data_IF_938234011492
#
_entry.id   IF_938234011492
#
_cell.length_a   1.000
_cell.length_b   1.000
_cell.length_c   1.000
_cell.angle_alpha   90.00
_cell.angle_beta   90.00
_cell.angle_gamma   90.00
#
_symmetry.space_group_name_H-M   'P 1'
#
loop_
_entity.id
_entity.type
_entity.pdbx_description
1 polymer ?
#
# COMPACT_ATOMS: atom_id res chain seq x y z
N UNK A 1 -11.23 1.45 3.92
CA UNK A 1 -10.31 2.96 3.83
C UNK A 1 -11.47 4.28 3.52
N UNK A 2 -11.11 5.62 4.04
CA UNK A 2 -11.51 6.92 3.82
C UNK A 2 -11.54 7.39 2.67
N UNK A 3 -12.14 8.19 1.71
CA UNK A 3 -12.34 8.47 0.53
C UNK A 3 -10.80 9.66 0.38
N UNK A 4 -10.43 10.49 1.66
CA UNK A 4 -9.63 11.02 1.28
C UNK A 4 -8.36 10.54 1.17
N UNK A 5 -8.33 9.17 2.28
CA UNK A 5 -6.74 8.57 2.09
C UNK A 5 -6.43 7.97 0.81
N UNK A 6 -7.77 7.49 0.02
CA UNK A 6 -8.13 6.95 -0.95
C UNK A 6 -7.74 7.58 -2.39
N UNK A 7 -7.53 8.99 -2.22
CA UNK A 7 -7.61 9.81 -3.09
C UNK A 7 -6.51 10.25 -3.10
N UNK A 8 -5.40 10.10 -2.54
CA UNK A 8 -4.28 10.88 -1.80
C UNK A 8 -3.12 9.60 -2.17
N UNK A 9 -3.90 8.52 -1.62
CA UNK A 9 -2.79 7.29 -1.76
C UNK A 9 -2.99 7.25 -3.74
N UNK A 10 -3.95 7.57 -4.45
CA UNK A 10 -3.55 8.00 -5.82
C UNK A 10 -2.40 8.40 -6.34
N UNK A 11 -3.22 9.90 -6.41
CA UNK A 11 -2.00 10.86 -5.99
C UNK A 11 -0.81 10.62 -5.71
N UNK A 12 0.16 9.84 -4.65
CA UNK A 12 1.43 9.70 -4.78
C UNK A 12 2.03 8.40 -5.25
N UNK A 13 0.72 7.34 -5.53
CA UNK A 13 1.10 6.34 -6.04
C UNK A 13 1.41 6.75 -7.48
N UNK A 14 0.92 7.49 -8.14
CA UNK A 14 1.12 8.15 -9.44
C UNK A 14 2.17 8.72 -9.88
N UNK A 15 2.67 10.05 -8.68
CA UNK A 15 4.27 10.68 -8.51
C UNK A 15 5.30 9.74 -8.29
N UNK A 16 5.19 8.64 -7.77
CA UNK A 16 6.19 8.16 -6.91
C UNK A 16 6.36 6.88 -7.96
N UNK A 17 6.02 6.41 -8.82
CA UNK A 17 6.36 5.39 -9.91
C UNK A 17 5.62 3.73 -10.14
N UNK A 18 4.39 4.19 -8.83
CA UNK A 18 3.74 2.78 -8.74
C UNK A 18 3.19 2.36 -10.31
N UNK A 19 2.97 1.52 -10.85
CA UNK A 19 2.14 0.99 -12.07
C UNK A 19 1.15 0.86 -12.63
N UNK A 20 0.47 0.51 -10.86
CA UNK A 20 -0.98 0.13 -11.07
C UNK A 20 -1.91 0.13 -9.14
N UNK A 21 -2.77 -0.14 -9.14
CA UNK A 21 -3.21 0.19 -7.28
C UNK A 21 -4.61 -1.55 -7.90
N UNK A 22 -4.55 -2.01 -6.95
CA UNK A 22 -5.71 -2.75 -6.50
C UNK A 22 -6.03 -2.73 -4.93
N UNK A 23 -7.38 -2.69 -5.80
CA UNK A 23 -8.53 -2.43 -4.30
C UNK A 23 -9.09 -3.47 -3.76
N UNK A 24 -9.26 -3.70 -2.49
CA UNK A 24 -10.53 -4.62 -2.00
C UNK A 24 -11.71 -4.05 -1.35
N UNK A 25 -12.82 -4.62 -1.27
CA UNK A 25 -13.85 -4.23 -0.99
C UNK A 25 -13.96 -2.87 0.27
N UNK A 26 -12.91 -3.06 1.30
CA UNK A 26 -12.96 -1.96 2.24
C UNK A 26 -12.33 -0.84 1.91
N UNK A 27 -11.88 -0.56 0.51
CA UNK A 27 -11.28 0.47 -0.06
C UNK A 27 -12.37 1.10 -0.43
N UNK A 28 -12.37 2.86 -0.13
CA UNK A 28 -13.78 3.88 -0.45
C UNK A 28 -13.77 3.69 -2.23
N UNK A 29 -14.34 3.74 -3.07
CA UNK A 29 -14.53 4.17 -4.50
C UNK A 29 -13.45 5.65 -4.81
N UNK A 30 -12.27 4.87 -5.98
CA UNK A 30 -11.43 5.92 -6.09
C UNK A 30 -12.77 6.84 -7.02
N UNK A 31 -13.32 6.74 -7.58
CA UNK A 31 -13.96 8.08 -8.38
C UNK A 31 -15.50 8.74 -7.60
N UNK A 32 -15.33 8.12 -6.34
CA UNK A 32 -16.43 8.63 -5.28
C UNK A 32 -15.59 10.61 -5.24
N UNK A 33 -16.29 11.59 -5.30
CA UNK A 33 -15.92 12.74 -5.44
C UNK A 33 -14.92 13.09 -4.70
N UNK A 34 -14.87 12.55 -3.47
CA UNK A 34 -13.87 13.29 -2.67
C UNK A 34 -12.65 12.58 -3.06
N UNK A 35 -12.69 11.33 -3.35
CA UNK A 35 -11.55 10.84 -3.61
C UNK A 35 -10.95 11.24 -5.08
N UNK A 36 -11.56 11.51 -6.24
CA UNK A 36 -11.38 12.09 -7.38
C UNK A 36 -10.62 13.30 -7.42
N UNK A 37 -11.44 14.13 -6.49
CA UNK A 37 -10.58 15.52 -6.45
C UNK A 37 -9.52 15.21 -5.34
N UNK A 38 -9.30 14.49 -4.31
CA UNK A 38 -7.90 14.20 -3.59
C UNK A 38 -6.89 13.70 -4.72
N UNK A 39 -7.20 12.76 -5.65
CA UNK A 39 -6.28 12.46 -6.35
C UNK A 39 -5.90 13.64 -7.39
N UNK A 40 -6.41 14.65 -7.30
CA UNK A 40 -5.56 15.91 -8.66
C UNK A 40 -5.65 14.51 -10.21
N UNK A 41 -6.68 14.21 -10.50
CA UNK A 41 -6.84 13.44 -11.93
C UNK A 41 -6.39 11.77 -11.75
N UNK A 42 -5.57 11.82 -11.26
CA UNK A 42 -4.82 10.64 -10.97
C UNK A 42 -5.55 9.43 -11.17
N UNK A 43 -7.26 9.30 -10.21
CA UNK A 43 -7.56 8.15 -10.40
C UNK A 43 -8.55 8.03 -11.70
N UNK A 44 -8.37 8.59 -12.96
CA UNK A 44 -8.29 8.56 -14.19
C UNK A 44 -7.66 7.74 -14.83
N UNK A 45 -6.10 8.12 -14.42
CA UNK A 45 -5.08 8.09 -15.26
C UNK A 45 -3.93 6.72 -14.57
N UNK A 46 -4.22 6.37 -13.78
CA UNK A 46 -3.40 4.88 -13.02
C UNK A 46 -4.16 4.02 -12.98
N UNK A 47 -3.99 2.84 -13.62
CA UNK A 47 -4.65 1.93 -13.99
C UNK A 47 -4.97 1.29 -12.48
N UNK A 48 -6.28 0.87 -11.79
CA UNK A 48 -6.63 0.36 -11.26
C UNK A 48 -8.02 -1.01 -11.15
N UNK A 49 -7.61 -1.69 -10.21
CA UNK A 49 -8.54 -2.94 -10.22
C UNK A 49 -8.88 -3.27 -9.11
N UNK A 50 -10.05 -4.49 -8.88
CA UNK A 50 -10.63 -4.71 -7.95
C UNK A 50 -9.88 -5.83 -7.78
N UNK A 51 -9.84 -6.84 -6.33
CA UNK A 51 -9.83 -7.91 -5.77
C UNK A 51 -11.09 -8.60 -6.07
N UNK A 52 -11.34 -10.15 -6.36
CA UNK A 52 -13.10 -10.03 -5.86
C UNK A 52 -13.02 -10.86 -4.57
N UNK A 53 -13.91 -10.49 -4.30
CA UNK A 53 -14.39 -10.30 -2.57
C UNK A 53 -13.52 -11.79 -1.73
N UNK A 54 -14.22 -12.57 -2.67
CA UNK A 54 -13.90 -13.83 -1.99
C UNK A 54 -12.11 -14.59 -2.55
N UNK A 55 -11.51 -14.00 -3.14
CA UNK A 55 -10.29 -14.35 -3.59
C UNK A 55 -9.27 -14.33 -2.56
N UNK A 56 -8.36 -15.52 -2.67
CA UNK A 56 -7.05 -15.37 -2.02
C UNK A 56 -6.06 -14.12 -2.53
N UNK A 57 -6.00 -12.98 -2.50
CA UNK A 57 -5.37 -12.08 -3.24
C UNK A 57 -3.85 -12.39 -3.47
N UNK A 58 -3.45 -12.89 -1.64
CA UNK A 58 -2.03 -13.12 -1.83
C UNK A 58 -1.30 -14.18 -2.22
N UNK A 59 -2.36 -15.61 -2.42
CA UNK A 59 -1.99 -16.46 -3.48
C UNK A 59 -1.55 -16.10 -4.65
N UNK A 60 -2.82 -14.94 -5.30
CA UNK A 60 -3.13 -14.45 -6.81
C UNK A 60 -1.85 -13.49 -6.77
N UNK A 61 -0.97 -12.61 -6.08
CA UNK A 61 0.05 -12.18 -5.95
C UNK A 61 1.25 -12.79 -6.22
N UNK A 62 1.60 -13.83 -5.17
CA UNK A 62 2.91 -14.61 -5.54
C UNK A 62 2.84 -15.27 -6.76
N UNK A 63 1.79 -15.90 -7.30
CA UNK A 63 1.34 -16.77 -8.32
C UNK A 63 1.60 -15.93 -9.87
N UNK A 64 1.79 -14.80 -9.18
CA UNK A 64 1.88 -13.38 -10.32
C UNK A 64 3.16 -12.83 -10.99
N UNK A 65 4.15 -13.43 -10.08
CA UNK A 65 5.28 -13.30 -9.37
C UNK A 65 5.77 -12.11 -8.36
N UNK A 66 5.08 -11.52 -7.79
CA UNK A 66 5.00 -10.75 -6.75
C UNK A 66 5.85 -10.71 -5.61
N UNK A 67 6.97 -9.86 -5.17
CA UNK A 67 7.26 -10.01 -3.64
C UNK A 67 6.28 -9.19 -2.92
N UNK A 68 5.62 -9.49 -2.23
CA UNK A 68 5.07 -8.97 -1.13
C UNK A 68 5.40 -8.25 0.01
N UNK A 69 4.74 -7.03 0.10
CA UNK A 69 4.91 -6.52 1.46
C UNK A 69 4.43 -5.50 1.80
N UNK A 70 4.10 -5.81 3.39
CA UNK A 70 3.11 -5.38 4.28
C UNK A 70 3.68 -4.46 4.99
N UNK A 71 2.87 -3.21 4.89
CA UNK A 71 3.19 -1.93 5.96
C UNK A 71 2.33 -2.35 7.04
N UNK A 72 3.18 -3.12 8.40
CA UNK A 72 2.65 -3.19 9.53
C UNK A 72 2.94 -2.73 11.05
N UNK A 73 3.04 -2.11 12.16
CA UNK A 73 3.72 -2.13 12.96
C UNK A 73 3.90 -3.06 13.86
N UNK A 74 4.88 -3.75 13.67
CA UNK A 74 5.35 -5.06 14.11
C UNK A 74 6.89 -5.36 14.76
N UNK A 75 7.31 -5.96 15.76
CA UNK A 75 8.71 -5.69 17.04
C UNK A 75 9.32 -6.58 15.76
N UNK A 76 8.74 -7.45 14.61
CA UNK A 76 10.02 -8.77 13.90
C UNK A 76 9.99 -8.10 12.36
N UNK A 77 9.39 -6.61 12.00
CA UNK A 77 9.34 -5.83 11.07
C UNK A 77 10.59 -5.55 10.45
N UNK A 78 10.84 -5.37 9.13
CA UNK A 78 12.29 -5.12 8.33
C UNK A 78 12.05 -3.41 8.68
N UNK A 79 12.82 -2.88 8.82
CA UNK A 79 12.98 -0.90 8.19
C UNK A 79 12.38 -0.51 6.90
N UNK A 80 11.98 0.33 6.51
CA UNK A 80 11.91 0.60 4.78
C UNK A 80 13.01 0.50 4.02
N UNK A 81 14.24 1.11 4.99
CA UNK A 81 15.55 1.32 3.77
C UNK A 81 16.31 0.16 4.21
N UNK A 82 15.76 -0.83 4.37
CA UNK A 82 16.86 -2.32 4.56
C UNK A 82 16.72 -2.43 2.49
N UNK A 83 17.74 -2.71 2.17
CA UNK A 83 18.28 -2.68 1.11
C UNK A 83 17.51 -3.79 0.21
N UNK A 84 17.48 -4.87 1.08
CA UNK A 84 16.70 -6.33 0.66
C UNK A 84 15.48 -6.15 -0.47
N UNK A 85 14.88 -4.93 0.31
CA UNK A 85 13.33 -4.95 -0.35
C UNK A 85 13.59 -4.02 -1.75
N UNK A 86 14.56 -4.03 -2.44
CA UNK A 86 15.27 -3.49 -3.29
C UNK A 86 15.62 -4.18 -4.39
N UNK A 87 15.63 -5.44 -4.06
CA UNK A 87 16.34 -6.61 -4.57
C UNK A 87 15.41 -7.36 -6.14
N UNK A 88 13.88 -6.67 -5.63
CA UNK A 88 12.98 -7.21 -5.85
C UNK A 88 12.60 -6.39 -7.38
N UNK A 89 11.96 -7.51 -8.09
CA UNK A 89 11.73 -6.73 -9.85
C UNK A 89 10.38 -6.62 -10.14
N UNK A 90 9.64 -7.47 -9.13
CA UNK A 90 7.83 -7.07 -9.04
C UNK A 90 7.90 -6.78 -7.30
N UNK A 91 7.28 -5.52 -6.94
CA UNK A 91 6.69 -5.74 -5.96
C UNK A 91 5.30 -5.02 -5.03
N UNK A 92 4.52 -5.96 -4.69
CA UNK A 92 3.11 -5.58 -4.36
C UNK A 92 2.93 -5.03 -2.69
N UNK A 93 3.06 -3.76 -2.72
CA UNK A 93 2.57 -3.06 -1.23
C UNK A 93 1.46 -3.38 -0.77
N UNK A 94 1.07 -3.39 0.19
CA UNK A 94 -0.01 -3.57 0.92
C UNK A 94 -0.12 -2.80 2.44
N UNK A 95 -1.30 -2.01 2.69
CA UNK A 95 -1.65 -0.66 3.33
C UNK A 95 -2.77 -1.75 3.85
N UNK A 96 -2.99 -1.39 5.24
CA UNK A 96 -3.95 -1.71 6.13
C UNK A 96 -5.05 -0.68 6.02
N UNK A 97 -6.33 -0.43 6.68
CA UNK A 97 -7.26 0.23 7.13
C UNK A 97 -6.94 1.10 8.48
N UNK A 98 -8.06 2.36 8.08
CA UNK A 98 -6.70 3.12 9.50
C UNK A 98 -7.39 2.42 11.41
N UNK A 99 -8.70 2.20 10.82
CA UNK A 99 -9.11 0.88 11.90
C UNK A 99 -8.60 -0.41 12.29
N UNK A 100 -8.82 -1.03 11.62
CA UNK A 100 -8.22 -2.37 12.15
C UNK A 100 -6.46 -2.78 10.93
N UNK A 101 -5.67 -2.01 10.48
CA UNK A 101 -4.61 -2.40 9.98
C UNK A 101 -5.26 -3.54 9.42
N UNK A 102 -3.89 -4.05 8.82
CA UNK A 102 -3.60 -5.94 8.00
C UNK A 102 -4.24 -6.99 8.54
N UNK A 103 -5.06 -7.52 8.30
CA UNK A 103 -5.53 -8.99 8.82
C UNK A 103 -4.32 -9.88 9.07
N UNK A 104 -4.17 -10.33 10.65
CA UNK A 104 -3.05 -11.47 11.07
C UNK A 104 -2.87 -12.44 9.76
N UNK A 105 -4.08 -12.87 9.10
CA UNK A 105 -3.86 -14.24 8.25
C UNK A 105 -2.82 -13.53 6.88
N UNK A 106 -3.11 -12.08 6.23
CA UNK A 106 -2.48 -11.33 5.39
C UNK A 106 -1.17 -11.03 5.75
N UNK A 107 -0.31 -11.14 6.75
CA UNK A 107 0.44 -10.81 7.52
C UNK A 107 1.19 -12.00 7.16
N UNK A 108 0.59 -13.05 7.92
CA UNK A 108 1.47 -14.38 7.68
C UNK A 108 2.02 -14.89 6.67
N UNK A 109 1.18 -14.29 5.60
CA UNK A 109 1.50 -14.79 4.26
C UNK A 109 2.14 -13.87 3.14
N UNK A 110 2.90 -13.12 3.86
CA UNK A 110 3.88 -11.64 3.35
C UNK A 110 4.83 -12.27 3.30
N UNK A 111 5.71 -11.78 2.43
CA UNK A 111 6.93 -11.50 2.20
C UNK A 111 8.13 -10.87 2.69
N UNK A 112 7.73 -9.83 3.27
CA UNK A 112 8.02 -9.07 4.09
C UNK A 112 6.75 -8.39 4.97
N UNK A 113 7.49 -8.38 6.22
CA UNK A 113 6.42 -6.99 7.25
C UNK A 113 7.54 -6.08 7.20
N UNK A 114 6.68 -4.47 6.71
CA UNK A 114 7.94 -3.85 6.93
C UNK A 114 7.10 -2.05 7.68
N UNK A 115 8.78 -2.21 8.60
CA UNK A 115 7.84 -0.69 9.52
C UNK A 115 8.79 0.53 8.92
N UNK A 116 7.97 1.52 8.58
CA UNK A 116 8.71 3.36 8.63
C UNK A 116 9.43 3.14 10.43
N UNK A 117 10.56 3.30 10.31
CA UNK A 117 11.27 3.45 11.63
C UNK A 117 10.62 5.24 12.38
N UNK A 118 10.01 5.20 13.57
CA UNK A 118 9.74 6.47 14.27
C UNK A 118 10.63 6.68 15.24
N UNK A 119 10.56 8.02 15.72
CA UNK A 119 11.17 8.90 16.80
C UNK A 119 9.97 9.15 17.20
N UNK A 120 10.39 9.89 18.66
CA UNK A 120 9.73 10.99 19.80
C UNK A 120 8.50 10.24 20.15
N UNK A 121 8.37 8.93 20.21
CA UNK A 121 7.67 8.35 21.01
C UNK A 121 6.41 8.10 19.88
N UNK A 122 5.94 8.63 18.58
CA UNK A 122 5.43 8.32 17.76
C UNK A 122 5.05 6.92 17.15
N UNK A 123 4.03 6.37 17.38
CA UNK A 123 3.83 4.98 16.62
C UNK A 123 3.53 4.32 15.40
N UNK A 124 2.83 5.62 14.39
CA UNK A 124 2.53 5.12 12.92
C UNK A 124 2.48 6.78 12.24
N UNK A 125 2.48 6.87 11.24
CA UNK A 125 1.73 8.33 10.48
C UNK A 125 0.36 7.91 9.98
N UNK A 126 -0.38 8.65 9.39
CA UNK A 126 -1.66 8.68 8.78
C UNK A 126 -1.05 7.64 7.34
N UNK A 127 -1.75 6.89 6.75
CA UNK A 127 -1.79 5.82 5.75
C UNK A 127 -1.45 6.62 4.31
N UNK A 128 -1.85 7.74 4.37
CA UNK A 128 -1.45 8.38 2.77
C UNK A 128 -0.03 8.99 3.12
N UNK A 129 0.11 9.53 4.17
CA UNK A 129 1.63 10.26 4.48
C UNK A 129 2.73 8.84 4.37
N UNK A 130 2.28 7.71 4.80
CA UNK A 130 3.33 6.20 5.07
C UNK A 130 3.07 5.71 3.51
N UNK A 131 2.07 6.09 2.90
CA UNK A 131 2.11 5.66 1.33
C UNK A 131 3.27 6.48 0.71
N UNK A 132 3.17 7.40 0.98
CA UNK A 132 4.24 8.61 0.04
C UNK A 132 5.32 8.14 0.25
N UNK A 133 5.99 8.33 1.63
CA UNK A 133 7.20 7.92 2.28
C UNK A 133 7.78 6.65 1.54
N UNK A 134 6.67 5.09 1.49
CA UNK A 134 7.09 3.75 1.30
C UNK A 134 7.31 3.90 -0.59
N UNK A 135 6.77 4.47 -1.09
CA UNK A 135 6.49 4.39 -2.80
C UNK A 135 7.83 5.49 -3.08
N UNK A 136 7.77 6.51 -2.26
CA UNK A 136 9.15 7.39 -2.38
C UNK A 136 10.28 6.38 -2.46
N UNK A 137 10.43 5.52 -0.95
CA UNK A 137 11.69 4.94 -1.09
C UNK A 137 11.72 3.38 -1.98
N UNK A 138 10.64 3.10 -2.28
CA UNK A 138 10.60 1.36 -2.86
C UNK A 138 10.74 1.56 -3.98
N UNK A 139 9.88 2.68 -5.21
CA UNK A 139 9.23 3.34 -6.59
C UNK A 139 10.15 4.05 -7.53
N UNK A 140 10.40 5.06 -6.76
CA UNK A 140 11.32 5.72 -6.70
C UNK A 140 12.02 5.89 -7.90
N UNK A 141 12.79 6.44 -8.91
CA UNK A 141 14.20 6.31 -9.97
C UNK A 141 14.80 7.43 -9.55
#
# INVERSE_FOLDING_TARGET
MNPTNVGAIFRSAAALGAEAIVLTEACADPLYRRSARVSMGTAFTLPYTYFDKDSDYMKLLKSSGFTTVCMALRDDAVPLYDPCLKEHGKLAVIFGTESTGIKDDTLSKSDYTVIIPMLNGVDSLNVAAASAVTFFELFSK
#
